data_IF_152612846516
#
_entry.id   IF_152612846516
#
_cell.length_a   1.000
_cell.length_b   1.000
_cell.length_c   1.000
_cell.angle_alpha   90.00
_cell.angle_beta   90.00
_cell.angle_gamma   90.00
#
_symmetry.space_group_name_H-M   'P 1'
#
loop_
_entity.id
_entity.type
_entity.pdbx_description
1 polymer ?
#
# COMPACT_ATOMS: atom_id res chain seq x y z
N UNK A 1 5.56 -19.62 25.26
CA UNK A 1 4.16 -19.79 24.91
C UNK A 1 3.92 -18.68 25.64
N UNK A 2 3.56 -17.72 24.87
CA UNK A 2 3.27 -16.09 25.56
C UNK A 2 1.72 -16.09 25.93
N UNK A 3 1.40 -15.74 27.22
CA UNK A 3 0.55 -15.95 27.61
C UNK A 3 0.37 -14.78 27.48
N UNK A 4 -0.50 -13.71 26.67
CA UNK A 4 -0.97 -12.51 26.61
C UNK A 4 -2.27 -12.41 27.42
N UNK A 5 -2.49 -11.74 28.60
CA UNK A 5 -4.32 -12.24 29.35
C UNK A 5 -4.90 -10.06 29.16
N UNK A 6 -5.54 -10.15 28.60
CA UNK A 6 -6.13 -8.77 28.42
C UNK A 6 -7.79 -9.05 29.27
N UNK A 7 -7.82 -7.52 29.89
CA UNK A 7 -8.73 -6.87 30.56
C UNK A 7 -9.59 -5.67 30.33
N UNK A 8 -10.62 -5.85 30.19
CA UNK A 8 -11.34 -4.69 29.92
C UNK A 8 -12.63 -4.41 30.97
N UNK A 9 -12.98 -3.11 31.65
CA UNK A 9 -14.57 -3.31 32.06
C UNK A 9 -15.39 -2.65 31.73
N UNK A 10 -16.74 -3.08 31.91
CA UNK A 10 -17.73 -2.37 31.27
C UNK A 10 -19.28 -3.01 31.57
N UNK A 11 -20.17 -2.24 31.85
CA UNK A 11 -21.25 -2.63 32.54
C UNK A 11 -21.96 -4.22 33.36
N UNK A 12 -20.73 -4.01 34.31
CA UNK A 12 -20.22 -5.87 35.20
C UNK A 12 -20.83 -7.14 34.26
N UNK A 13 -19.31 -6.61 32.48
CA UNK A 13 -19.49 -7.89 31.90
C UNK A 13 -18.20 -8.18 32.48
N UNK A 14 -17.68 -9.15 32.35
CA UNK A 14 -16.20 -9.81 32.88
C UNK A 14 -15.72 -10.83 31.57
N UNK A 15 -14.61 -9.56 30.80
CA UNK A 15 -14.18 -10.56 29.46
C UNK A 15 -12.63 -10.85 29.68
N UNK A 16 -12.09 -11.91 29.83
CA UNK A 16 -10.96 -13.01 29.66
C UNK A 16 -10.35 -12.62 28.11
N UNK A 17 -9.32 -12.45 27.44
CA UNK A 17 -9.00 -12.84 26.03
C UNK A 17 -7.52 -13.53 26.38
N UNK A 18 -7.56 -14.86 26.33
CA UNK A 18 -5.79 -15.65 26.12
C UNK A 18 -5.71 -15.26 24.98
N UNK A 19 -4.43 -15.01 24.27
CA UNK A 19 -3.70 -15.21 23.42
C UNK A 19 -2.73 -16.52 23.84
N UNK A 20 -3.03 -16.97 22.73
CA UNK A 20 -1.72 -18.30 22.62
C UNK A 20 -1.20 -18.05 21.52
N UNK A 21 0.29 -18.08 21.52
CA UNK A 21 1.25 -17.98 20.22
C UNK A 21 1.20 -19.57 19.83
N UNK A 22 0.60 -20.10 18.53
CA UNK A 22 0.47 -21.67 18.29
C UNK A 22 2.15 -21.66 17.70
N UNK A 23 2.43 -22.89 17.40
CA UNK A 23 3.86 -23.14 16.48
C UNK A 23 3.80 -22.71 15.25
N UNK A 24 2.73 -22.03 14.64
CA UNK A 24 2.73 -21.61 12.96
C UNK A 24 2.63 -20.50 12.97
N UNK A 25 2.63 -19.78 13.71
CA UNK A 25 2.79 -18.08 14.16
C UNK A 25 1.32 -17.34 13.49
N UNK A 26 0.35 -18.34 14.04
CA UNK A 26 -1.28 -17.88 14.25
C UNK A 26 -1.65 -17.42 15.61
N UNK A 27 -1.92 -16.47 15.88
CA UNK A 27 -2.50 -15.75 17.39
C UNK A 27 -3.73 -16.59 17.59
N UNK A 28 -4.02 -17.48 18.12
CA UNK A 28 -5.30 -18.13 18.83
C UNK A 28 -5.73 -17.12 19.63
N UNK A 29 -6.93 -16.52 19.87
CA UNK A 29 -6.99 -15.37 20.77
C UNK A 29 -8.74 -16.46 21.65
N UNK A 30 -8.72 -16.64 22.55
CA UNK A 30 -9.61 -17.38 23.17
C UNK A 30 -10.25 -15.92 23.98
N UNK A 31 -11.34 -15.36 23.60
CA UNK A 31 -12.07 -14.84 24.77
C UNK A 31 -13.49 -15.28 25.35
N UNK A 32 -13.64 -15.21 26.77
CA UNK A 32 -15.11 -15.62 27.51
C UNK A 32 -15.17 -14.49 28.23
N UNK A 33 -16.95 -14.39 27.81
CA UNK A 33 -17.26 -13.30 28.52
C UNK A 33 -18.66 -13.69 29.37
N UNK A 34 -17.88 -13.41 30.98
CA UNK A 34 -18.96 -13.92 31.94
C UNK A 34 -19.95 -12.55 32.31
N UNK A 35 -21.35 -12.28 32.67
CA UNK A 35 -22.24 -12.01 32.91
C UNK A 35 -22.68 -11.92 34.67
N UNK A 36 -21.59 -10.61 34.94
CA UNK A 36 -21.70 -10.95 36.38
C UNK A 36 -23.21 -10.49 37.40
N UNK A 37 -24.10 -10.82 37.67
CA UNK A 37 -25.35 -10.17 37.98
C UNK A 37 -25.32 -9.62 39.13
N UNK A 38 -24.32 -9.61 40.27
CA UNK A 38 -24.40 -9.58 41.49
C UNK A 38 -23.14 -8.64 41.94
N UNK A 39 -23.13 -7.81 42.42
CA UNK A 39 -22.61 -6.71 43.19
C UNK A 39 -20.83 -7.77 43.83
N UNK A 40 -21.60 -8.67 44.53
CA UNK A 40 -20.52 -9.11 45.17
C UNK A 40 -19.91 -10.51 44.70
N UNK A 41 -20.42 -10.72 43.33
CA UNK A 41 -19.75 -11.80 42.85
C UNK A 41 -19.02 -11.31 41.88
N UNK A 42 -19.32 -10.15 41.59
CA UNK A 42 -18.38 -9.27 41.13
C UNK A 42 -16.85 -8.78 41.51
N UNK A 43 -17.04 -8.12 43.37
CA UNK A 43 -15.97 -8.13 43.91
C UNK A 43 -15.48 -9.92 44.40
N UNK A 44 -15.75 -10.53 44.44
CA UNK A 44 -15.83 -11.88 44.41
C UNK A 44 -14.56 -12.51 43.54
N UNK A 45 -15.12 -12.06 41.93
CA UNK A 45 -14.27 -12.35 40.71
C UNK A 45 -12.87 -11.60 40.63
N UNK A 46 -12.97 -10.13 41.11
CA UNK A 46 -12.21 -9.48 40.67
C UNK A 46 -10.72 -8.98 42.07
N UNK A 47 -11.22 -10.39 43.05
CA UNK A 47 -9.80 -10.42 43.91
C UNK A 47 -9.94 -11.49 43.76
N UNK A 48 -10.17 -12.67 43.24
CA UNK A 48 -9.92 -13.78 42.44
C UNK A 48 -9.02 -13.52 41.33
N UNK A 49 -9.23 -12.79 40.59
CA UNK A 49 -8.69 -12.34 39.10
C UNK A 49 -6.81 -11.50 39.76
N UNK A 50 -6.85 -10.75 40.44
CA UNK A 50 -5.85 -10.18 41.47
C UNK A 50 -5.14 -10.99 41.68
N UNK A 51 -5.61 -11.99 42.94
CA UNK A 51 -5.19 -13.11 43.39
C UNK A 51 -4.36 -14.34 42.14
N UNK A 52 -4.81 -14.27 41.16
CA UNK A 52 -4.25 -15.15 39.94
C UNK A 52 -3.13 -14.37 39.26
N UNK A 53 -3.31 -13.08 39.08
CA UNK A 53 -2.46 -12.43 38.58
C UNK A 53 -0.97 -12.05 39.56
N UNK A 54 -1.41 -11.85 40.55
CA UNK A 54 0.07 -11.76 41.63
C UNK A 54 0.45 -13.12 41.44
N UNK A 55 0.12 -14.29 41.77
CA UNK A 55 0.94 -15.40 41.67
C UNK A 55 1.33 -16.11 40.63
N UNK A 56 0.72 -15.43 39.23
CA UNK A 56 1.62 -15.85 38.06
C UNK A 56 2.72 -14.69 38.05
N UNK A 57 2.45 -13.56 38.66
CA UNK A 57 3.64 -12.57 38.76
C UNK A 57 5.17 -13.19 39.48
N UNK A 58 4.10 -14.14 40.75
CA UNK A 58 5.70 -14.24 41.52
C UNK A 58 6.15 -15.34 41.05
N UNK A 59 5.22 -16.28 40.54
CA UNK A 59 6.23 -17.39 40.01
C UNK A 59 7.25 -17.38 38.72
N UNK A 60 6.93 -16.23 38.33
CA UNK A 60 7.84 -15.84 36.60
C UNK A 60 8.55 -14.48 37.29
N UNK A 61 8.83 -14.47 38.46
CA UNK A 61 10.00 -13.09 38.52
C UNK A 61 11.03 -13.20 37.99
N UNK A 62 11.66 -14.48 37.37
CA UNK A 62 12.92 -14.12 36.87
C UNK A 62 12.37 -14.21 35.25
N UNK A 63 11.24 -13.82 35.02
CA UNK A 63 10.96 -13.52 33.14
C UNK A 63 10.84 -12.02 33.22
N UNK A 64 11.77 -11.32 32.72
CA UNK A 64 11.68 -9.97 32.74
C UNK A 64 10.41 -9.04 32.22
N UNK A 65 9.76 -8.80 33.13
CA UNK A 65 8.66 -7.95 33.02
C UNK A 65 8.97 -6.77 31.88
N UNK A 66 8.94 -7.09 30.15
CA UNK A 66 8.93 -5.75 29.49
C UNK A 66 7.67 -5.08 29.58
N UNK A 67 7.85 -4.03 30.72
CA UNK A 67 6.49 -3.34 30.61
C UNK A 67 5.86 -2.69 29.55
N UNK A 68 4.89 -3.13 29.54
CA UNK A 68 4.34 -2.64 28.25
C UNK A 68 4.04 -1.14 28.39
N UNK A 69 4.05 0.12 27.57
CA UNK A 69 3.91 1.38 28.07
C UNK A 69 2.35 1.32 28.57
N UNK A 70 1.46 2.02 29.70
CA UNK A 70 0.46 2.51 30.28
C UNK A 70 -0.64 2.64 29.41
N UNK A 71 -0.37 3.48 28.06
CA UNK A 71 -1.65 3.75 27.57
C UNK A 71 -1.97 2.14 26.46
N UNK A 72 -3.05 2.32 27.14
CA UNK A 72 -3.96 1.47 26.54
C UNK A 72 -4.08 1.34 25.14
N UNK A 73 -3.56 0.44 24.07
CA UNK A 73 -2.89 0.50 22.87
C UNK A 73 -4.54 0.23 22.11
N UNK A 74 -5.06 0.16 22.73
CA UNK A 74 -7.00 -0.13 22.40
C UNK A 74 -7.92 0.80 22.78
N UNK A 75 -7.43 2.29 23.44
CA UNK A 75 -8.57 3.02 23.81
C UNK A 75 -8.13 3.66 22.58
N UNK A 76 -8.87 3.86 21.32
CA UNK A 76 -9.72 5.04 20.54
C UNK A 76 -10.74 5.49 21.93
N UNK A 77 -10.52 6.54 21.04
CA UNK A 77 -11.23 7.80 22.81
C UNK A 77 -12.32 7.50 23.14
N UNK A 78 -12.89 8.34 24.02
CA UNK A 78 -13.87 8.19 25.74
C UNK A 78 -15.04 8.24 24.97
N UNK A 79 -15.45 8.09 23.56
CA UNK A 79 -16.74 7.96 22.83
C UNK A 79 -17.22 6.69 22.43
N UNK A 80 -17.86 6.02 22.87
CA UNK A 80 -19.28 4.77 22.61
C UNK A 80 -18.21 4.52 21.73
N UNK A 81 -17.36 3.44 21.56
CA UNK A 81 -16.55 2.73 20.46
C UNK A 81 -16.27 2.07 20.39
N UNK A 82 -16.53 1.02 19.33
CA UNK A 82 -16.78 -0.40 18.91
C UNK A 82 -15.54 -1.11 18.79
N UNK A 83 -15.28 -1.40 20.09
CA UNK A 83 -13.98 -1.98 20.93
C UNK A 83 -13.48 -2.70 19.43
N UNK A 84 -11.71 -3.01 19.25
CA UNK A 84 -11.35 -3.42 17.97
C UNK A 84 -11.74 -4.96 18.01
N UNK A 85 -11.62 -5.57 19.16
CA UNK A 85 -12.75 -6.92 19.45
C UNK A 85 -14.51 -6.95 18.56
N UNK A 86 -15.32 -6.13 18.85
CA UNK A 86 -16.45 -6.35 18.23
C UNK A 86 -16.03 -6.08 16.52
N UNK A 87 -14.98 -5.13 16.27
CA UNK A 87 -14.83 -4.99 14.98
C UNK A 87 -14.24 -5.88 14.27
N UNK A 88 -13.47 -7.31 14.62
CA UNK A 88 -12.86 -8.28 14.21
C UNK A 88 -14.04 -8.61 14.08
N UNK A 89 -14.53 -9.08 15.17
CA UNK A 89 -15.99 -10.00 14.81
C UNK A 89 -17.08 -9.47 13.63
N UNK A 90 -16.91 -8.36 13.51
CA UNK A 90 -18.30 -8.36 12.63
C UNK A 90 -17.57 -8.28 11.22
N UNK A 91 -16.49 -7.98 10.74
CA UNK A 91 -15.75 -8.20 9.64
C UNK A 91 -15.67 -9.67 9.43
N UNK A 92 -15.35 -10.31 10.24
CA UNK A 92 -15.27 -11.87 10.09
C UNK A 92 -16.36 -12.29 9.38
N UNK A 93 -17.75 -11.95 10.75
CA UNK A 93 -19.25 -12.89 10.10
C UNK A 93 -19.59 -12.26 8.55
N UNK A 94 -19.03 -11.04 8.32
CA UNK A 94 -18.97 -10.56 6.82
C UNK A 94 -18.58 -11.30 5.90
N UNK A 95 -17.30 -11.47 6.41
CA UNK A 95 -16.63 -12.72 5.61
C UNK A 95 -17.31 -14.16 5.18
N UNK A 96 -17.72 -14.29 6.43
CA UNK A 96 -18.42 -15.55 6.44
C UNK A 96 -19.90 -15.33 5.45
N UNK A 97 -20.52 -14.70 5.36
CA UNK A 97 -21.53 -14.32 4.67
C UNK A 97 -21.51 -14.00 3.07
N UNK A 98 -20.35 -13.64 2.90
CA UNK A 98 -20.06 -13.67 1.37
C UNK A 98 -19.80 -14.56 0.87
N UNK A 99 -20.45 -15.63 0.02
CA UNK A 99 -20.52 -16.85 -0.27
C UNK A 99 -20.01 -16.89 -1.28
N UNK A 100 -18.08 -17.44 -1.27
CA UNK A 100 -17.26 -17.49 -1.62
C UNK A 100 -17.51 -18.48 -2.74
N UNK A 101 -17.99 -18.09 -3.97
CA UNK A 101 -17.59 -18.88 -5.11
C UNK A 101 -16.43 -18.97 -5.86
N UNK A 102 -15.52 -19.82 -6.01
CA UNK A 102 -14.31 -19.97 -6.21
C UNK A 102 -13.77 -19.03 -6.77
N UNK A 103 -14.36 -18.03 -7.67
CA UNK A 103 -13.72 -16.75 -8.79
C UNK A 103 -14.83 -15.48 -7.85
N UNK A 104 -15.49 -15.32 -7.44
CA UNK A 104 -15.78 -13.85 -6.98
C UNK A 104 -14.94 -13.46 -5.79
N UNK A 105 -14.46 -14.39 -5.51
CA UNK A 105 -13.64 -14.51 -3.95
C UNK A 105 -12.54 -13.45 -3.80
N UNK A 106 -11.91 -13.63 -5.40
CA UNK A 106 -10.65 -12.85 -5.99
C UNK A 106 -10.96 -11.48 -6.25
N UNK A 107 -11.85 -11.29 -6.79
CA UNK A 107 -12.17 -9.57 -6.66
C UNK A 107 -12.95 -8.71 -5.65
N UNK A 108 -13.39 -9.47 -4.65
CA UNK A 108 -13.66 -8.94 -3.19
C UNK A 108 -12.36 -8.50 -2.61
N UNK A 109 -12.60 -7.19 -2.26
CA UNK A 109 -10.88 -6.85 -1.69
C UNK A 109 -11.34 -7.37 -0.19
N UNK A 110 -12.55 -7.82 0.67
CA UNK A 110 -12.64 -8.04 2.21
C UNK A 110 -12.31 -9.59 2.04
N UNK A 111 -12.16 -10.52 0.78
CA UNK A 111 -11.68 -11.53 1.04
C UNK A 111 -9.81 -11.55 1.24
N UNK A 112 -9.27 -10.49 0.56
CA UNK A 112 -8.29 -10.23 0.98
C UNK A 112 -7.68 -9.35 2.62
N UNK A 113 -8.80 -9.35 3.35
CA UNK A 113 -8.48 -8.47 4.46
C UNK A 113 -8.73 -7.16 4.05
N UNK A 114 -8.89 -6.30 3.08
CA UNK A 114 -9.22 -4.92 2.77
C UNK A 114 -10.78 -4.31 3.07
N UNK A 115 -10.51 -3.83 3.51
CA UNK A 115 -12.24 -2.83 3.71
C UNK A 115 -11.98 -1.80 3.02
N UNK A 116 -12.41 -1.99 1.73
CA UNK A 116 -12.86 -0.78 0.55
C UNK A 116 -13.63 0.37 0.67
N UNK A 117 -13.63 1.38 1.45
CA UNK A 117 -14.14 2.58 1.59
C UNK A 117 -14.34 3.44 -0.08
N UNK A 118 -13.41 3.22 -0.94
CA UNK A 118 -13.45 3.80 -1.86
C UNK A 118 -14.63 3.63 -2.91
N UNK A 119 -15.53 2.80 -2.83
CA UNK A 119 -16.95 2.66 -3.60
C UNK A 119 -17.95 3.52 -3.42
N UNK A 120 -18.80 3.44 -4.40
CA UNK A 120 -19.76 4.63 -4.10
C UNK A 120 -20.75 3.42 -2.90
N UNK A 121 -21.43 4.76 -2.22
CA UNK A 121 -22.08 3.51 -0.74
C UNK A 121 -23.00 3.13 -1.19
N UNK A 122 -23.48 2.87 -2.46
CA UNK A 122 -24.82 2.05 -2.44
C UNK A 122 -24.15 0.71 -2.92
N UNK A 123 -23.18 0.56 -3.30
CA UNK A 123 -22.46 -0.38 -3.78
C UNK A 123 -21.74 -1.41 -3.04
N UNK A 124 -21.25 -0.34 -2.26
CA UNK A 124 -20.22 -0.95 -0.85
C UNK A 124 -20.66 -2.46 0.18
N UNK A 125 -20.49 -3.22 -0.34
CA UNK A 125 -20.45 -4.81 0.67
C UNK A 125 -20.45 -4.52 2.29
N UNK A 126 -19.33 -3.55 2.44
CA UNK A 126 -18.91 -3.03 3.87
C UNK A 126 -20.20 -2.79 4.52
N UNK A 127 -21.80 -2.18 3.71
CA UNK A 127 -22.77 -1.29 4.09
C UNK A 127 -23.25 -2.90 4.68
N UNK A 128 -23.05 -4.34 4.87
CA UNK A 128 -23.54 -5.67 4.93
C UNK A 128 -22.78 -5.58 6.06
N UNK A 129 -21.79 -4.54 7.12
CA UNK A 129 -20.64 -5.27 7.84
C UNK A 129 -21.03 -4.00 8.97
N UNK A 130 -21.08 -3.00 8.44
CA UNK A 130 -21.27 -1.53 9.26
C UNK A 130 -22.67 -1.23 9.16
N UNK A 131 -23.54 -1.11 9.74
CA UNK A 131 -24.32 0.37 9.54
C UNK A 131 -23.97 1.42 9.32
N UNK A 132 -24.91 2.55 8.61
CA UNK A 132 -24.47 3.46 7.66
C UNK A 132 -23.73 4.51 8.64
N UNK A 133 -24.11 4.95 10.02
CA UNK A 133 -23.67 5.75 11.01
C UNK A 133 -21.61 5.18 11.28
N UNK A 134 -21.41 3.63 11.33
CA UNK A 134 -20.56 3.30 11.75
C UNK A 134 -19.51 3.37 10.28
N UNK A 135 -20.03 3.02 9.22
CA UNK A 135 -19.32 3.15 8.10
C UNK A 135 -19.09 4.65 7.60
N UNK A 136 -20.15 5.70 7.84
CA UNK A 136 -19.68 7.00 7.71
C UNK A 136 -18.82 7.50 8.43
N UNK A 137 -18.89 7.10 9.67
CA UNK A 137 -17.51 7.67 10.68
C UNK A 137 -16.44 6.90 10.43
N UNK A 138 -16.09 5.34 10.03
CA UNK A 138 -15.01 4.80 9.86
C UNK A 138 -14.54 5.56 8.64
N UNK A 139 -15.17 6.09 7.69
CA UNK A 139 -14.66 6.40 6.27
C UNK A 139 -14.21 8.11 6.35
N UNK A 140 -14.99 8.43 7.31
CA UNK A 140 -14.55 10.09 7.66
C UNK A 140 -13.05 10.18 8.74
N UNK A 141 -12.81 9.28 9.54
CA UNK A 141 -11.28 8.55 10.53
C UNK A 141 -10.56 8.76 9.08
N UNK A 142 -10.49 7.82 8.25
CA UNK A 142 -9.31 7.00 7.56
C UNK A 142 -9.33 7.89 6.24
N UNK A 143 -10.17 8.71 6.02
CA UNK A 143 -9.70 10.08 4.55
C UNK A 143 -9.43 10.58 4.99
N UNK A 144 -7.28 10.96 4.15
CA UNK A 144 -6.93 12.10 4.20
C UNK A 144 -7.40 13.36 3.89
N UNK A 145 -7.20 14.06 4.52
CA UNK A 145 -7.47 15.82 4.25
C UNK A 145 -6.20 16.29 3.57
N UNK A 146 -5.95 15.85 1.76
CA UNK A 146 -5.37 16.41 1.31
C UNK A 146 -5.58 17.78 1.41
N UNK A 147 -4.01 18.75 1.68
CA UNK A 147 -4.52 20.26 2.04
C UNK A 147 -4.63 20.67 0.50
N UNK A 148 -5.32 21.37 -0.49
CA UNK A 148 -5.60 21.77 -1.21
C UNK A 148 -4.32 23.23 -1.17
N UNK A 149 -3.01 23.06 -1.03
CA UNK A 149 -2.60 24.18 -0.78
C UNK A 149 -2.86 25.08 -1.79
N UNK A 150 -3.21 26.38 -1.60
CA UNK A 150 -3.29 27.55 -2.67
C UNK A 150 -1.56 27.90 -2.92
N UNK A 151 -0.60 26.92 -4.17
CA UNK A 151 0.45 27.01 -4.42
C UNK A 151 0.08 27.82 -6.21
N UNK A 152 -0.44 29.25 -5.30
CA UNK A 152 -0.65 30.20 -6.80
C UNK A 152 0.47 31.14 -6.72
N UNK A 153 1.60 31.10 -7.77
CA UNK A 153 2.08 32.49 -7.50
C UNK A 153 3.61 31.77 -8.29
N UNK A 154 4.39 31.37 -7.62
CA UNK A 154 5.77 31.45 -8.27
C UNK A 154 6.60 29.70 -8.97
N UNK A 155 6.06 28.41 -8.31
CA UNK A 155 6.40 27.70 -8.50
C UNK A 155 5.36 26.93 -9.96
N UNK A 156 4.06 27.60 -10.51
CA UNK A 156 3.47 27.48 -11.47
C UNK A 156 4.34 28.11 -12.57
N UNK A 157 4.73 29.30 -12.55
CA UNK A 157 5.79 29.81 -13.55
C UNK A 157 6.74 29.58 -13.93
N UNK A 158 7.67 29.13 -13.00
CA UNK A 158 8.68 27.80 -12.99
C UNK A 158 8.85 27.19 -14.02
N UNK A 159 7.30 26.39 -13.94
CA UNK A 159 7.00 25.40 -14.18
C UNK A 159 6.87 25.12 -15.67
N UNK A 160 5.95 26.46 -15.81
CA UNK A 160 5.55 27.01 -17.50
C UNK A 160 6.63 27.21 -18.19
N UNK A 161 8.02 28.07 -17.19
CA UNK A 161 9.31 28.45 -18.19
C UNK A 161 9.94 27.06 -18.09
N UNK A 162 10.20 26.58 -17.38
CA UNK A 162 10.85 25.12 -17.18
C UNK A 162 10.45 24.27 -19.05
N UNK A 163 8.96 24.34 -19.02
CA UNK A 163 8.24 23.50 -20.01
C UNK A 163 8.64 24.31 -21.31
N UNK A 164 8.65 25.78 -21.56
CA UNK A 164 8.84 26.70 -22.34
C UNK A 164 10.23 26.24 -22.83
N UNK A 165 11.31 26.40 -21.80
CA UNK A 165 12.72 26.40 -22.23
C UNK A 165 13.00 25.14 -22.68
N UNK A 166 12.67 24.22 -22.83
CA UNK A 166 13.57 22.49 -23.47
C UNK A 166 13.10 22.36 -25.02
N UNK A 167 14.43 22.31 -25.98
CA UNK A 167 15.10 22.12 -26.89
C UNK A 167 14.02 20.67 -27.88
N UNK A 168 13.94 19.89 -26.51
CA UNK A 168 13.54 19.06 -26.92
C UNK A 168 12.07 19.02 -27.78
N UNK A 169 11.46 19.97 -27.46
CA UNK A 169 9.84 20.22 -27.77
C UNK A 169 9.60 20.62 -29.30
N UNK A 170 10.52 21.43 -30.14
CA UNK A 170 11.00 21.93 -31.40
C UNK A 170 11.05 20.71 -32.36
N UNK A 171 11.97 19.62 -31.93
CA UNK A 171 11.94 18.05 -32.37
C UNK A 171 10.84 17.12 -32.28
N UNK A 172 10.28 17.21 -31.26
CA UNK A 172 9.18 16.37 -30.71
C UNK A 172 7.91 16.86 -31.35
N UNK A 173 7.66 18.49 -31.21
CA UNK A 173 6.38 18.54 -32.11
C UNK A 173 6.51 18.35 -33.53
N UNK A 174 8.05 18.46 -33.72
CA UNK A 174 8.24 18.31 -35.11
C UNK A 174 7.94 16.61 -35.91
N UNK A 175 8.64 15.52 -34.84
CA UNK A 175 8.16 14.78 -35.25
C UNK A 175 6.19 13.99 -34.64
N UNK A 176 6.08 14.66 -33.87
CA UNK A 176 4.44 14.37 -33.69
C UNK A 176 3.65 14.96 -34.98
N UNK A 177 3.82 16.25 -35.21
CA UNK A 177 3.67 16.80 -36.77
C UNK A 177 3.98 15.93 -37.53
N UNK A 178 5.19 15.33 -38.05
CA UNK A 178 5.31 14.43 -39.03
C UNK A 178 4.43 13.43 -39.28
N UNK A 179 4.48 12.80 -37.96
CA UNK A 179 3.28 11.48 -37.79
C UNK A 179 2.38 11.90 -37.56
N UNK A 180 1.14 12.70 -37.16
CA UNK A 180 0.08 12.90 -37.25
C UNK A 180 -0.53 13.68 -38.70
N UNK A 181 0.31 14.37 -39.37
CA UNK A 181 0.12 14.77 -40.88
C UNK A 181 -0.04 14.27 -41.74
N UNK A 182 0.88 12.51 -41.58
CA UNK A 182 0.54 11.44 -42.32
C UNK A 182 -0.59 11.08 -42.15
N UNK A 183 -1.27 11.02 -41.04
CA UNK A 183 -2.67 10.18 -40.95
C UNK A 183 -3.77 11.41 -40.86
N UNK A 184 -3.64 12.82 -41.19
CA UNK A 184 -4.58 13.66 -40.91
C UNK A 184 -4.36 14.35 -42.36
N UNK A 185 -4.31 13.48 -43.19
CA UNK A 185 -4.80 14.65 -44.36
C UNK A 185 -6.50 15.07 -44.93
N UNK A 186 -6.96 15.51 -44.09
CA UNK A 186 -8.08 16.20 -44.73
C UNK A 186 -8.47 17.29 -43.90
N UNK A 187 -8.26 18.22 -42.96
CA UNK A 187 -9.02 19.27 -41.77
C UNK A 187 -8.25 20.14 -42.01
N UNK A 188 -8.60 21.51 -42.73
CA UNK A 188 -8.36 22.54 -42.30
C UNK A 188 -8.99 23.28 -40.99
N UNK A 189 -8.49 23.21 -39.94
CA UNK A 189 -8.79 23.81 -38.52
C UNK A 189 -7.34 24.54 -37.90
N UNK A 190 -7.65 25.53 -36.94
CA UNK A 190 -6.60 26.37 -36.20
C UNK A 190 -5.33 25.50 -35.54
N UNK A 191 -4.31 24.90 -35.85
CA UNK A 191 -3.09 23.94 -35.75
C UNK A 191 -3.01 23.99 -34.24
N UNK A 192 -2.99 24.72 -33.51
CA UNK A 192 -2.97 24.80 -32.26
C UNK A 192 -4.22 23.98 -31.24
N UNK A 193 -5.11 24.06 -31.73
CA UNK A 193 -6.59 23.36 -31.01
C UNK A 193 -6.40 21.83 -31.50
N UNK A 194 -5.80 21.67 -32.83
CA UNK A 194 -5.69 20.25 -33.36
C UNK A 194 -5.03 19.70 -32.68
N UNK A 195 -3.93 20.51 -32.22
CA UNK A 195 -2.64 19.38 -31.45
C UNK A 195 -2.72 19.07 -30.39
N UNK A 196 -3.96 20.12 -29.36
CA UNK A 196 -4.52 19.90 -28.10
C UNK A 196 -5.14 18.66 -27.94
N UNK A 197 -6.16 18.83 -28.84
CA UNK A 197 -7.43 17.72 -29.00
C UNK A 197 -6.90 16.29 -29.66
N UNK A 198 -5.95 16.29 -30.78
CA UNK A 198 -5.54 15.04 -30.99
C UNK A 198 -4.62 14.61 -30.32
N UNK A 199 -3.68 15.15 -29.60
CA UNK A 199 -2.96 14.62 -28.70
C UNK A 199 -3.41 14.10 -27.67
N UNK A 200 -4.01 14.26 -27.26
CA UNK A 200 -5.22 13.51 -25.81
C UNK A 200 -5.92 12.46 -26.68
N UNK A 201 -6.15 12.78 -27.61
CA UNK A 201 -7.46 11.70 -27.93
C UNK A 201 -6.65 10.72 -28.71
N UNK A 202 -5.71 10.32 -29.18
CA UNK A 202 -4.90 9.11 -29.81
C UNK A 202 -3.80 8.51 -29.19
N UNK A 203 -3.53 9.06 -27.66
CA UNK A 203 -2.59 8.57 -27.13
C UNK A 203 -3.32 7.42 -25.80
N UNK A 204 -2.19 6.25 -26.42
CA UNK A 204 -2.58 4.87 -25.79
C UNK A 204 -2.12 5.20 -24.06
N UNK A 205 -2.33 3.86 -23.40
CA UNK A 205 -1.97 4.32 -22.17
C UNK A 205 -0.56 4.46 -21.87
N UNK A 206 0.42 4.03 -22.45
CA UNK A 206 2.23 4.10 -22.85
C UNK A 206 2.32 5.55 -23.17
N UNK A 207 1.74 6.00 -24.35
CA UNK A 207 1.79 7.62 -24.86
C UNK A 207 1.50 8.36 -23.80
N UNK A 208 0.86 7.94 -22.81
CA UNK A 208 0.18 9.19 -21.75
C UNK A 208 1.43 9.17 -20.79
N UNK A 209 1.20 7.56 -20.59
CA UNK A 209 2.35 7.53 -19.02
C UNK A 209 3.84 8.37 -19.47
N UNK A 210 4.30 8.27 -20.68
CA UNK A 210 5.47 8.57 -21.15
C UNK A 210 5.60 9.85 -21.07
N UNK A 211 4.47 10.32 -21.97
CA UNK A 211 4.34 12.14 -22.50
C UNK A 211 3.90 12.99 -22.02
N UNK A 212 2.85 12.79 -20.98
CA UNK A 212 2.15 13.62 -20.31
C UNK A 212 2.43 13.44 -18.64
N UNK A 213 2.36 12.13 -18.16
CA UNK A 213 2.89 11.96 -16.53
C UNK A 213 3.89 11.64 -16.20
N UNK A 214 5.12 11.20 -16.78
CA UNK A 214 6.44 11.23 -16.85
C UNK A 214 7.24 12.61 -16.26
N UNK A 215 6.65 13.38 -17.77
CA UNK A 215 7.89 14.89 -17.63
C UNK A 215 6.82 15.59 -16.13
N UNK A 216 5.45 15.16 -15.90
CA UNK A 216 5.07 16.13 -14.32
C UNK A 216 5.40 15.41 -13.07
N UNK A 217 5.44 14.05 -13.18
CA UNK A 217 6.35 13.43 -11.65
C UNK A 217 7.61 13.89 -11.60
N UNK A 218 8.49 13.68 -13.09
CA UNK A 218 9.98 14.08 -12.32
C UNK A 218 10.02 15.63 -12.81
N UNK A 219 9.47 16.35 -12.91
CA UNK A 219 9.48 17.95 -12.32
C UNK A 219 8.74 18.25 -11.24
N UNK A 220 7.63 17.34 -10.37
CA UNK A 220 7.38 17.67 -9.12
C UNK A 220 7.83 16.75 -8.38
N UNK A 221 8.65 15.52 -8.43
CA UNK A 221 8.82 14.60 -7.37
C UNK A 221 10.45 14.78 -7.33
N UNK A 222 11.52 14.44 -8.28
CA UNK A 222 12.74 14.55 -8.30
C UNK A 222 13.51 15.96 -7.66
N UNK A 223 12.72 17.06 -7.14
CA UNK A 223 13.35 17.86 -6.64
C UNK A 223 14.03 17.04 -4.98
N UNK A 224 13.04 15.87 -4.82
CA UNK A 224 13.54 15.78 -3.40
C UNK A 224 14.64 14.34 -3.69
N UNK A 225 15.61 14.26 -3.73
CA UNK A 225 16.57 13.75 -3.84
C UNK A 225 16.29 11.85 -2.92
N UNK A 226 15.37 11.40 -1.87
CA UNK A 226 15.14 10.40 -1.69
C UNK A 226 14.29 9.77 -2.71
N UNK A 227 13.44 10.53 -3.50
CA UNK A 227 12.48 9.90 -4.66
C UNK A 227 13.54 8.84 -5.80
N UNK A 228 13.39 7.95 -5.62
CA UNK A 228 13.34 7.35 -7.01
C UNK A 228 12.10 6.63 -8.39
N UNK A 229 12.13 7.20 -9.20
CA UNK A 229 11.24 7.04 -10.17
C UNK A 229 11.48 6.18 -11.19
N UNK A 230 10.80 5.14 -10.80
CA UNK A 230 10.72 4.31 -11.86
C UNK A 230 9.45 3.66 -12.62
N UNK A 231 9.26 4.28 -14.04
CA UNK A 231 8.52 4.10 -15.21
C UNK A 231 8.51 3.14 -16.21
N UNK A 232 7.49 2.73 -16.57
CA UNK A 232 7.20 1.49 -17.92
C UNK A 232 7.23 0.39 -16.85
N UNK A 233 5.81 -1.09 -17.39
CA UNK A 233 5.75 -1.90 -16.91
C UNK A 233 6.53 -2.64 -15.87
N UNK A 234 6.89 -2.40 -14.54
CA UNK A 234 7.95 -2.69 -13.65
C UNK A 234 7.43 -3.37 -12.52
N UNK A 235 8.29 -4.32 -12.62
CA UNK A 235 7.63 -5.72 -11.76
C UNK A 235 7.73 -5.18 -9.97
N UNK A 236 6.88 -4.64 -9.17
CA UNK A 236 6.45 -4.36 -8.04
C UNK A 236 7.64 -5.41 -7.05
N UNK A 237 8.78 -5.16 -6.43
CA UNK A 237 9.60 -6.30 -5.46
C UNK A 237 8.56 -6.75 -4.32
N UNK A 238 7.75 -5.67 -3.97
CA UNK A 238 6.85 -6.07 -2.44
C UNK A 238 6.36 -7.15 -2.59
N UNK A 239 5.73 -7.20 -3.67
CA UNK A 239 4.64 -8.42 -4.23
C UNK A 239 5.81 -9.87 -4.43
N UNK A 240 6.72 -9.16 -4.97
CA UNK A 240 7.33 -11.28 -5.29
C UNK A 240 8.29 -11.34 -4.13
N UNK A 241 8.37 -10.49 -3.16
CA UNK A 241 9.08 -11.12 -1.76
C UNK A 241 7.65 -11.85 -1.15
N UNK A 242 6.78 -10.93 -1.06
CA UNK A 242 5.67 -11.88 -0.70
C UNK A 242 5.30 -13.29 -0.73
N UNK A 243 4.90 -12.84 -2.08
CA UNK A 243 4.89 -14.85 -2.76
C UNK A 243 6.18 -15.64 -2.33
N UNK A 244 7.54 -15.12 -2.95
CA UNK A 244 8.45 -16.07 -3.27
C UNK A 244 9.34 -16.48 -2.36
N UNK A 245 8.76 -16.18 -0.71
CA UNK A 245 8.86 -16.63 0.59
C UNK A 245 8.47 -17.70 1.28
N UNK A 246 7.16 -18.18 0.67
CA UNK A 246 6.33 -19.58 0.38
C UNK A 246 6.68 -20.54 -0.46
N UNK A 247 7.53 -20.09 -1.34
CA UNK A 247 7.97 -20.99 -2.56
C UNK A 247 9.55 -22.15 -2.44
N UNK A 248 9.44 -23.06 -2.58
CA UNK A 248 10.36 -23.92 -2.42
C UNK A 248 11.52 -23.59 -3.35
N UNK A 249 12.50 -24.10 -3.36
CA UNK A 249 14.02 -23.34 -4.04
C UNK A 249 14.01 -24.06 -5.92
N UNK A 250 13.17 -25.46 -5.72
CA UNK A 250 12.78 -26.16 -6.94
C UNK A 250 11.82 -25.13 -8.12
N UNK A 251 10.95 -24.61 -6.99
CA UNK A 251 9.77 -23.50 -7.95
C UNK A 251 10.06 -22.48 -8.62
N UNK A 252 9.29 -22.02 -9.82
CA UNK A 252 10.18 -21.12 -10.36
C UNK A 252 9.50 -19.57 -9.59
N UNK A 253 11.07 -18.96 -9.24
CA UNK A 253 9.91 -17.77 -8.56
C UNK A 253 9.24 -16.70 -9.29
N UNK A 254 8.23 -16.17 -8.17
CA UNK A 254 7.51 -15.27 -8.92
C UNK A 254 7.93 -13.65 -8.91
N UNK A 255 7.57 -13.37 -10.38
CA UNK A 255 8.63 -11.77 -10.70
C UNK A 255 7.66 -10.39 -10.11
N UNK A 256 6.67 -10.79 -9.69
CA UNK A 256 5.84 -9.35 -8.97
C UNK A 256 4.63 -9.08 -10.57
N UNK A 257 3.89 -8.51 -10.07
CA UNK A 257 2.86 -7.61 -10.97
C UNK A 257 3.75 -6.83 -11.57
N UNK A 258 3.34 -6.01 -12.76
CA UNK A 258 3.15 -4.94 -13.18
C UNK A 258 3.11 -3.76 -13.16
N UNK A 259 4.01 -2.83 -12.72
CA UNK A 259 2.95 -1.31 -12.71
C UNK A 259 3.66 -0.28 -13.50
N UNK A 260 2.69 0.78 -13.79
CA UNK A 260 3.28 1.49 -14.92
C UNK A 260 4.30 2.56 -14.29
N UNK A 261 4.11 3.24 -13.05
CA UNK A 261 4.91 3.63 -12.03
C UNK A 261 5.38 3.01 -10.70
N UNK A 262 6.25 2.88 -10.33
CA UNK A 262 6.67 3.13 -8.72
C UNK A 262 7.72 3.96 -8.28
N UNK A 263 7.04 4.46 -7.12
CA UNK A 263 7.92 5.39 -6.74
C UNK A 263 8.43 4.68 -5.46
N UNK A 264 9.67 4.75 -4.78
CA UNK A 264 10.52 4.47 -4.15
C UNK A 264 11.34 5.63 -2.98
N UNK A 265 11.20 4.63 -1.53
CA UNK A 265 12.29 5.59 -1.02
C UNK A 265 13.51 5.11 -1.24
N UNK A 266 14.36 5.71 -1.42
CA UNK A 266 15.88 5.79 -1.46
C UNK A 266 16.80 5.43 -0.18
N UNK A 267 16.21 5.98 0.64
CA UNK A 267 17.31 5.54 1.93
C UNK A 267 17.16 4.03 2.37
N UNK A 268 15.79 3.86 2.37
CA UNK A 268 15.27 2.45 3.29
C UNK A 268 15.20 1.68 2.07
N UNK A 269 15.32 1.84 0.26
CA UNK A 269 15.09 1.06 -1.00
C UNK A 269 13.82 0.28 -0.93
N UNK A 270 12.49 0.89 -0.34
CA UNK A 270 11.35 0.36 0.16
C UNK A 270 10.22 0.99 -0.99
N UNK A 271 9.63 0.15 -1.57
CA UNK A 271 8.43 0.40 -2.38
C UNK A 271 7.53 1.37 -1.67
N UNK A 272 6.85 2.47 -2.28
CA UNK A 272 6.12 3.99 -1.23
C UNK A 272 4.95 4.17 -2.03
N UNK A 273 5.08 4.09 -3.07
CA UNK A 273 3.41 4.48 -3.86
C UNK A 273 3.78 3.84 -5.39
N UNK A 274 2.34 3.90 -6.08
CA UNK A 274 2.24 3.25 -7.45
C UNK A 274 1.37 3.97 -7.94
N UNK A 275 1.64 3.73 -9.50
CA UNK A 275 1.04 4.61 -10.58
C UNK A 275 0.44 3.61 -11.54
N UNK A 276 -0.87 3.58 -12.02
CA UNK A 276 -1.69 3.17 -12.68
C UNK A 276 -1.99 3.98 -13.56
N UNK A 277 -2.03 3.71 -14.84
CA UNK A 277 -2.96 4.45 -15.94
C UNK A 277 -3.96 3.33 -16.55
N UNK A 278 -5.28 3.35 -15.99
CA UNK A 278 -6.11 2.03 -16.70
C UNK A 278 -7.31 3.07 -17.66
N UNK A 279 -6.66 2.97 -18.75
CA UNK A 279 -7.20 3.00 -20.48
C UNK A 279 -6.60 4.51 -20.54
N UNK A 280 -6.67 4.51 -22.19
CA UNK A 280 -6.80 6.41 -23.24
C UNK A 280 -7.49 7.19 -22.17
N UNK A 281 -7.08 8.51 -22.14
CA UNK A 281 -7.67 8.97 -21.68
C UNK A 281 -9.08 9.73 -22.04
N UNK A 282 -9.28 9.44 -23.14
CA UNK A 282 -10.90 9.62 -23.34
C UNK A 282 -11.43 8.00 -23.99
N UNK A 283 -11.28 6.96 -23.53
CA UNK A 283 -12.03 5.67 -23.50
C UNK A 283 -12.72 4.97 -22.33
N UNK A 284 -13.59 5.03 -22.28
CA UNK A 284 -14.43 4.49 -21.22
C UNK A 284 -14.52 3.30 -21.11
N UNK A 285 -13.39 2.49 -20.45
CA UNK A 285 -13.58 0.77 -19.88
C UNK A 285 -13.46 1.10 -18.45
N UNK A 286 -14.33 0.63 -17.76
CA UNK A 286 -15.19 0.92 -16.53
C UNK A 286 -14.13 -0.84 -15.87
N UNK A 287 -14.21 -2.07 -16.43
CA UNK A 287 -13.87 -3.36 -16.09
C UNK A 287 -12.47 -2.83 -15.94
N UNK A 288 -11.66 -2.15 -17.02
CA UNK A 288 -10.06 -2.26 -17.02
C UNK A 288 -9.74 -0.78 -15.21
N UNK A 289 -10.62 -0.50 -15.62
CA UNK A 289 -10.41 0.73 -14.02
C UNK A 289 -10.34 0.07 -12.97
N UNK A 290 -11.92 -0.61 -13.08
CA UNK A 290 -11.72 -1.76 -11.98
C UNK A 290 -10.84 -2.70 -11.25
N UNK A 291 -10.17 -3.45 -11.74
CA UNK A 291 -9.21 -4.24 -12.01
C UNK A 291 -7.89 -3.61 -11.33
N UNK A 292 -7.40 -2.24 -11.94
CA UNK A 292 -6.22 -2.07 -11.87
C UNK A 292 -6.59 -1.01 -10.23
N UNK A 293 -7.81 -0.48 -9.76
CA UNK A 293 -7.62 -0.01 -8.46
C UNK A 293 -7.79 -1.38 -7.84
N UNK A 294 -8.42 -2.55 -7.84
CA UNK A 294 -8.25 -3.35 -7.13
C UNK A 294 -6.85 -4.07 -7.29
N UNK A 295 -6.01 -3.74 -8.07
CA UNK A 295 -4.26 -4.25 -7.85
C UNK A 295 -3.70 -3.59 -7.15
N UNK A 296 -3.84 -2.23 -7.29
CA UNK A 296 -3.42 -0.64 -6.56
C UNK A 296 -3.80 -1.28 -5.09
N UNK A 297 -5.05 -1.53 -4.55
CA UNK A 297 -5.36 -2.13 -3.28
C UNK A 297 -4.10 -3.09 -2.43
N UNK A 298 -4.46 -3.86 -3.63
CA UNK A 298 -3.67 -5.55 -3.17
C UNK A 298 -1.90 -5.32 -3.05
N UNK A 299 -1.47 -4.47 -4.14
CA UNK A 299 -0.14 -3.91 -4.26
C UNK A 299 0.04 -3.25 -2.97
N UNK A 300 -0.18 -2.12 -2.43
CA UNK A 300 0.01 -1.21 -1.78
C UNK A 300 -0.07 -2.30 -0.12
N UNK A 301 -0.91 -2.95 -0.42
CA UNK A 301 -0.97 -3.58 0.76
C UNK A 301 0.31 -5.04 0.96
N UNK A 302 0.73 -5.52 0.08
CA UNK A 302 2.16 -5.98 0.32
C UNK A 302 3.23 -5.23 0.22
N UNK A 303 3.44 -4.19 0.09
CA UNK A 303 4.49 -2.51 0.12
C UNK A 303 4.22 -3.00 1.87
N UNK A 304 3.27 -2.68 2.25
CA UNK A 304 2.51 -2.43 3.28
C UNK A 304 3.51 -3.34 4.51
N UNK A 305 2.53 -4.66 3.91
CA UNK A 305 3.63 -6.33 4.74
C UNK A 305 5.00 -5.88 4.64
N UNK A 306 5.74 -5.48 3.71
CA UNK A 306 7.04 -5.50 3.48
C UNK A 306 7.80 -4.58 4.51
N UNK A 307 7.46 -2.96 4.82
CA UNK A 307 7.70 -2.49 5.76
C UNK A 307 7.60 -2.77 6.79
N UNK A 308 6.60 -3.38 7.49
CA UNK A 308 6.51 -3.67 8.71
C UNK A 308 7.27 -4.73 8.98
N UNK A 309 7.23 -6.19 7.68
CA UNK A 309 8.56 -7.41 8.16
C UNK A 309 9.85 -6.74 7.99
N UNK A 310 9.93 -5.89 7.95
CA UNK A 310 11.82 -5.06 8.40
C UNK A 310 11.81 -4.29 9.19
N UNK A 311 10.48 -3.93 10.25
CA UNK A 311 10.75 -3.69 11.79
C UNK A 311 11.03 -4.60 12.45
N UNK A 312 12.35 -4.61 13.47
CA UNK A 312 12.71 -5.59 14.29
C UNK A 312 12.37 -5.51 15.57
N UNK A 313 11.20 -4.43 16.02
CA UNK A 313 10.47 -4.62 16.93
C UNK A 313 9.10 -3.61 16.55
N UNK A 314 7.92 -4.40 16.11
CA UNK A 314 6.64 -3.66 15.85
C UNK A 314 6.07 -3.07 16.61
N UNK A 315 5.79 -2.03 16.63
CA UNK A 315 5.14 -0.90 17.02
C UNK A 315 3.96 -0.88 16.22
N UNK A 316 2.86 -1.12 17.42
CA UNK A 316 1.31 -1.27 16.65
C UNK A 316 1.06 0.33 16.75
N UNK A 317 1.51 1.51 16.99
CA UNK A 317 0.93 2.90 17.20
C UNK A 317 1.60 3.61 16.10
N UNK A 318 3.50 3.00 15.74
CA UNK A 318 3.63 3.46 14.75
C UNK A 318 3.13 3.15 13.05
N UNK A 319 2.94 1.61 13.33
CA UNK A 319 1.93 1.00 12.39
C UNK A 319 0.90 1.68 11.92
N UNK A 320 -0.06 2.04 12.61
CA UNK A 320 -1.25 2.28 12.58
C UNK A 320 -1.55 3.93 12.18
N UNK A 321 0.03 4.08 12.23
CA UNK A 321 0.31 6.07 11.70
C UNK A 321 0.61 5.82 10.19
N UNK A 322 1.16 4.65 9.88
CA UNK A 322 1.83 4.64 8.46
C UNK A 322 0.26 4.31 7.35
N UNK A 323 1.30 5.19 6.30
CA UNK A 323 -0.14 5.15 5.60
C UNK A 323 0.48 5.42 4.14
N UNK A 324 0.26 4.50 2.80
CA UNK A 324 0.52 4.27 1.28
C UNK A 324 -0.33 4.93 0.67
N UNK A 325 0.37 4.96 -0.40
CA UNK A 325 -0.99 5.58 -1.31
C UNK A 325 -0.63 5.21 -2.62
N UNK A 326 -1.62 5.51 -3.40
CA UNK A 326 -1.83 4.58 -4.86
C UNK A 326 -2.58 5.42 -5.66
N UNK A 327 -1.87 6.11 -7.05
CA UNK A 327 -2.78 6.85 -7.99
C UNK A 327 -3.07 6.18 -9.30
N UNK A 328 -4.16 6.14 -9.34
CA UNK A 328 -4.95 6.04 -10.93
C UNK A 328 -5.30 7.31 -11.52
N UNK A 329 -4.80 6.78 -12.76
CA UNK A 329 -5.43 7.67 -13.99
C UNK A 329 -6.49 7.40 -15.06
N UNK A 330 -7.56 7.77 -15.28
CA UNK A 330 -8.82 7.09 -15.69
C UNK A 330 -9.27 8.81 -16.27
N UNK A 331 -10.15 8.33 -17.64
CA UNK A 331 -10.43 9.76 -18.51
C UNK A 331 -10.02 10.94 -17.76
N UNK A 332 -8.49 10.98 -17.92
CA UNK A 332 -8.29 12.53 -17.82
C UNK A 332 -8.46 12.78 -16.35
N UNK A 333 -8.77 12.16 -15.58
CA UNK A 333 -9.32 12.04 -13.94
C UNK A 333 -7.64 11.46 -13.21
N UNK A 334 -7.56 12.00 -12.08
CA UNK A 334 -6.47 11.42 -10.95
C UNK A 334 -7.35 11.10 -10.25
N UNK A 335 -7.36 9.67 -9.67
CA UNK A 335 -7.83 8.89 -8.10
C UNK A 335 -6.93 8.71 -7.29
N UNK A 336 -6.72 9.52 -6.43
CA UNK A 336 -5.56 8.93 -4.93
C UNK A 336 -6.62 8.14 -3.90
N UNK A 337 -5.79 6.70 -3.89
CA UNK A 337 -5.91 5.93 -3.30
C UNK A 337 -5.10 6.45 -1.91
N UNK A 338 -5.19 5.50 -0.47
CA UNK A 338 -5.07 5.96 0.55
C UNK A 338 -4.84 3.86 1.05
N UNK A 339 -4.34 3.22 1.60
CA UNK A 339 -3.78 2.07 2.44
C UNK A 339 -3.43 2.50 4.63
N UNK A 340 -4.20 2.30 4.67
CA UNK A 340 -3.68 2.34 6.72
C UNK A 340 -3.78 1.06 7.18
N UNK A 341 -3.31 0.44 8.11
CA UNK A 341 -3.71 -0.92 9.14
C UNK A 341 -3.93 -0.17 10.23
N UNK A 342 -5.87 0.26 10.48
CA UNK A 342 -5.95 1.25 11.81
C UNK A 342 -5.62 -0.32 12.90
N UNK A 343 -6.00 -1.47 12.94
CA UNK A 343 -6.06 -2.50 13.91
C UNK A 343 -5.36 -3.92 12.90
N UNK A 344 -5.02 -5.06 13.78
CA UNK A 344 -3.96 -6.36 13.62
C UNK A 344 -4.38 -7.02 12.15
N UNK A 345 -5.76 -6.94 11.72
CA UNK A 345 -6.91 -8.13 11.08
C UNK A 345 -6.85 -7.50 9.84
N UNK A 346 -7.16 -6.13 9.81
CA UNK A 346 -7.79 -5.30 8.34
C UNK A 346 -7.01 -4.18 8.08
N UNK A 347 -6.75 -4.30 6.81
CA UNK A 347 -6.40 -2.91 6.51
C UNK A 347 -7.54 -2.34 5.38
N UNK A 348 -7.50 -0.82 5.56
CA UNK A 348 -8.57 0.09 5.27
C UNK A 348 -7.94 0.84 3.88
N UNK A 349 -9.05 0.50 2.71
CA UNK A 349 -8.56 1.35 1.87
C UNK A 349 -9.28 2.46 1.03
N UNK A 350 -9.11 3.65 1.03
CA UNK A 350 -10.05 4.80 0.97
C UNK A 350 -9.83 5.64 -0.36
N UNK A 351 -10.98 5.94 -1.24
CA UNK A 351 -10.84 7.42 -2.09
C UNK A 351 -9.98 8.33 -1.02
N UNK A 352 -9.29 9.19 -1.14
CA UNK A 352 -8.81 10.15 -0.32
C UNK A 352 -9.39 11.58 -1.55
N UNK A 353 -9.06 11.62 -2.36
CA UNK A 353 -9.36 12.79 -3.39
C UNK A 353 -9.74 12.49 -5.12
N UNK A 354 -10.04 12.98 -5.73
CA UNK A 354 -10.44 13.10 -7.36
C UNK A 354 -10.27 14.56 -7.95
N UNK A 355 -9.29 14.64 -9.05
CA UNK A 355 -9.21 15.95 -9.36
C UNK A 355 -8.84 15.70 -11.00
N UNK A 356 -9.61 16.81 -12.00
CA UNK A 356 -9.32 16.69 -13.32
C UNK A 356 -7.57 16.84 -13.86
N UNK A 357 -6.94 16.20 -14.51
CA UNK A 357 -5.65 16.29 -15.27
C UNK A 357 -5.65 17.41 -15.71
N UNK A 358 -6.61 17.38 -16.78
CA UNK A 358 -6.66 18.49 -17.54
C UNK A 358 -8.11 19.22 -17.44
N UNK A 359 -7.64 20.37 -17.55
CA UNK A 359 -9.36 21.01 -17.07
C UNK A 359 -10.23 20.66 -18.55
N UNK A 360 -11.51 20.84 -17.91
CA UNK A 360 -12.48 20.82 -19.07
C UNK A 360 -11.99 22.21 -20.23
N UNK A 361 -11.53 21.52 -21.25
CA UNK A 361 -11.29 22.29 -22.23
C UNK A 361 -11.69 23.34 -22.83
N UNK A 362 -12.15 24.85 -22.50
CA UNK A 362 -12.39 25.68 -23.39
C UNK A 362 -12.76 26.91 -23.02
N UNK A 363 -12.51 27.70 -21.56
CA UNK A 363 -13.01 28.96 -21.74
C UNK A 363 -11.90 30.07 -21.27
N UNK A 364 -11.08 29.79 -20.74
CA UNK A 364 -9.88 30.69 -20.92
C UNK A 364 -8.03 30.43 -21.01
N UNK A 365 -7.52 31.11 -22.08
CA UNK A 365 -6.05 31.07 -21.29
C UNK A 365 -5.55 31.41 -20.10
N UNK A 366 -6.27 31.32 -19.31
CA UNK A 366 -6.11 31.77 -18.11
C UNK A 366 -6.21 31.43 -16.41
N UNK A 367 -6.41 30.21 -17.03
CA UNK A 367 -7.19 29.05 -16.10
C UNK A 367 -5.87 28.24 -16.11
N UNK A 368 -5.24 28.21 -14.80
CA UNK A 368 -4.18 27.09 -14.99
C UNK A 368 -4.84 25.81 -14.82
N UNK A 369 -4.39 24.80 -15.89
CA UNK A 369 -5.05 23.74 -15.78
C UNK A 369 -5.16 23.56 -13.74
N UNK A 370 -6.53 22.67 -13.52
CA UNK A 370 -7.08 22.35 -11.71
C UNK A 370 -5.52 21.42 -11.77
N UNK A 371 -5.14 20.32 -12.17
CA UNK A 371 -3.62 19.91 -11.83
C UNK A 371 -2.94 20.86 -11.34
N UNK A 372 -2.17 21.76 -12.08
CA UNK A 372 -1.54 22.47 -11.13
C UNK A 372 -1.74 22.99 -9.85
N UNK A 373 -2.70 23.11 -9.35
CA UNK A 373 -3.48 23.24 -7.83
C UNK A 373 -3.42 22.05 -7.15
N UNK A 374 -3.42 20.94 -7.93
CA UNK A 374 -3.51 19.75 -6.79
C UNK A 374 -2.45 19.02 -6.80
N UNK A 375 -1.71 18.63 -7.32
CA UNK A 375 -0.73 17.96 -8.04
C UNK A 375 0.38 18.21 -7.07
N UNK A 376 0.71 19.23 -6.74
CA UNK A 376 1.56 19.60 -5.83
C UNK A 376 1.40 18.85 -4.31
N UNK A 377 0.45 18.70 -4.33
CA UNK A 377 -0.68 17.25 -2.36
C UNK A 377 0.02 16.57 -2.79
N UNK A 378 0.67 15.78 -3.94
CA UNK A 378 1.21 14.68 -4.57
C UNK A 378 2.53 14.64 -3.29
N UNK A 379 3.36 15.56 -4.14
CA UNK A 379 4.41 15.29 -2.84
C UNK A 379 4.41 15.47 -1.56
N UNK A 380 3.41 16.05 -0.83
CA UNK A 380 3.17 16.38 0.60
C UNK A 380 3.14 14.99 1.17
N UNK A 381 1.93 14.22 -0.16
CA UNK A 381 1.75 12.43 0.51
C UNK A 381 3.00 11.77 0.78
N UNK A 382 3.60 11.39 -0.34
CA UNK A 382 5.28 11.20 -0.73
C UNK A 382 5.77 11.87 0.94
N UNK A 383 6.18 12.94 0.79
CA UNK A 383 6.86 13.43 2.48
C UNK A 383 6.37 12.74 3.77
N UNK A 384 5.19 12.87 3.56
CA UNK A 384 4.38 12.03 4.70
C UNK A 384 4.98 10.70 4.82
N UNK A 385 4.92 10.05 4.11
CA UNK A 385 4.95 8.44 4.13
C UNK A 385 6.71 8.54 4.21
N UNK A 386 7.52 9.28 3.80
CA UNK A 386 8.88 9.04 4.26
C UNK A 386 8.90 9.61 5.73
N UNK A 387 8.52 10.70 6.27
CA UNK A 387 8.29 11.23 7.73
C UNK A 387 8.05 10.08 8.46
N UNK A 388 7.12 8.80 7.93
CA UNK A 388 6.47 7.81 8.76
C UNK A 388 7.47 6.49 8.83
N UNK A 389 8.25 6.41 7.23
CA UNK A 389 9.04 5.48 7.60
C UNK A 389 10.15 6.02 7.98
N UNK A 390 10.52 7.39 8.62
CA UNK A 390 12.22 7.72 9.54
C UNK A 390 11.22 7.49 10.85
N UNK A 391 10.22 7.93 11.15
CA UNK A 391 9.62 7.66 11.98
C UNK A 391 9.66 5.52 13.03
N UNK A 392 9.44 5.35 11.78
CA UNK A 392 9.06 3.42 12.16
C UNK A 392 10.55 3.30 12.09
N UNK A 393 11.23 3.75 11.31
CA UNK A 393 13.22 2.71 11.04
C UNK A 393 14.14 3.74 12.34
N UNK A 394 13.98 4.75 12.69
CA UNK A 394 14.73 5.73 13.63
C UNK A 394 14.57 5.16 14.98
N UNK A 395 14.04 3.90 15.26
CA UNK A 395 13.56 3.36 16.95
C UNK A 395 14.64 2.40 17.09
N UNK A 396 15.55 1.97 15.90
CA UNK A 396 16.50 0.79 15.89
C UNK A 396 17.63 1.55 16.06
N UNK A 397 18.19 2.72 15.54
CA UNK A 397 19.63 3.45 16.16
C UNK A 397 19.73 3.70 17.66
N UNK A 398 19.08 3.97 18.44
CA UNK A 398 18.67 3.58 19.60
C UNK A 398 19.05 3.06 21.06
N UNK A 399 18.73 1.45 19.98
CA UNK A 399 19.12 0.21 21.07
C UNK A 399 20.37 0.08 20.76
N UNK A 400 21.19 0.95 21.65
CA UNK A 400 22.76 0.28 21.72
C UNK A 400 22.40 -0.96 21.73
N UNK A 401 23.35 -1.65 21.09
CA UNK A 401 24.04 -3.04 20.99
C UNK A 401 24.58 -3.11 22.43
N UNK A 402 24.43 -4.05 23.55
CA UNK A 402 24.97 -4.76 24.14
C UNK A 402 25.60 -6.15 23.30
N UNK A 403 27.04 -5.93 23.31
CA UNK A 403 27.48 -6.65 22.89
C UNK A 403 27.82 -7.92 23.59
N UNK A 404 27.05 -8.51 23.77
CA UNK A 404 27.40 -9.76 24.08
C UNK A 404 28.35 -10.71 23.11
N UNK A 405 29.80 -10.08 23.36
CA UNK A 405 30.80 -11.23 23.19
C UNK A 405 30.19 -12.86 23.47
N UNK A 406 29.94 -13.71 22.04
CA UNK A 406 29.84 -14.59 22.30
C UNK A 406 30.74 -15.17 21.02
N UNK A 407 31.97 -16.32 21.20
CA UNK A 407 33.02 -16.43 20.75
C UNK A 407 32.44 -18.18 20.37
N UNK A 408 31.59 -18.38 19.19
CA UNK A 408 31.55 -20.21 18.94
C UNK A 408 31.12 -19.81 17.19
N UNK A 409 31.54 -21.14 16.64
CA UNK A 409 32.63 -21.38 15.57
C UNK A 409 31.96 -21.63 14.21
N UNK A 410 33.08 -21.46 13.74
CA UNK A 410 32.92 -21.65 11.68
C UNK A 410 31.74 -22.48 11.42
N UNK A 411 31.42 -22.10 10.77
CA UNK A 411 30.03 -22.75 9.73
C UNK A 411 31.00 -24.40 8.75
N UNK A 412 29.97 -25.49 9.65
CA UNK A 412 30.93 -26.56 9.00
C UNK A 412 30.37 -26.45 7.64
N UNK A 413 31.29 -26.60 6.40
CA UNK A 413 31.49 -27.04 4.84
C UNK A 413 30.72 -28.17 4.87
N UNK A 414 29.73 -28.91 3.85
CA UNK A 414 29.04 -29.51 3.12
C UNK A 414 30.40 -30.28 1.98
N UNK A 415 30.51 -31.41 2.05
CA UNK A 415 31.33 -31.22 0.98
C UNK A 415 30.87 -31.64 -0.19
N UNK A 416 31.51 -31.27 -1.34
CA UNK A 416 31.02 -30.90 -2.65
C UNK A 416 31.18 -32.08 -3.24
N UNK A 417 30.02 -32.27 -3.85
CA UNK A 417 29.50 -33.41 -5.23
C UNK A 417 30.46 -33.70 -6.04
N UNK A 418 31.36 -34.43 -6.20
CA UNK A 418 32.55 -34.35 -7.52
C UNK A 418 31.75 -34.82 -8.54
N UNK A 419 31.29 -34.00 -9.34
CA UNK A 419 30.66 -34.93 -11.19
C UNK A 419 31.67 -35.22 -11.50
N UNK A 420 31.35 -36.73 -12.00
CA UNK A 420 32.40 -37.86 -12.93
C UNK A 420 32.44 -36.96 -14.18
N UNK A 421 32.83 -36.82 -14.85
CA UNK A 421 33.02 -36.72 -16.34
C UNK A 421 32.89 -37.62 -16.75
N UNK A 422 31.54 -38.49 -17.39
CA UNK A 422 32.10 -39.63 -18.66
C UNK A 422 32.37 -39.55 -19.76
N UNK A 423 33.67 -39.12 -20.22
CA UNK A 423 34.37 -38.96 -21.69
C UNK A 423 33.95 -40.19 -22.38
N UNK A 424 32.66 -39.76 -23.28
CA UNK A 424 32.53 -40.51 -24.47
C UNK A 424 33.30 -39.67 -25.35
N UNK A 425 34.20 -40.84 -26.35
CA UNK A 425 34.84 -40.48 -27.48
C UNK A 425 34.47 -41.29 -28.14
N UNK A 426 34.11 -40.39 -29.25
CA UNK A 426 33.57 -41.40 -30.57
C UNK A 426 34.32 -40.79 -31.84
N UNK A 427 35.25 -41.56 -32.62
CA UNK A 427 35.88 -41.67 -33.52
C UNK A 427 35.66 -40.59 -34.97
N UNK A 428 36.54 -40.08 -35.29
CA UNK A 428 36.68 -39.64 -36.77
C UNK A 428 36.05 -40.15 -37.93
N UNK A 429 35.42 -39.39 -38.77
CA UNK A 429 35.38 -39.71 -40.01
C UNK A 429 35.86 -38.54 -40.45
N UNK A 430 36.77 -37.28 -41.63
CA UNK A 430 36.87 -36.86 -42.20
C UNK A 430 36.41 -37.22 -44.02
N UNK A 431 35.56 -35.59 -44.40
CA UNK A 431 35.11 -35.28 -46.00
C UNK A 431 35.66 -34.20 -46.38
N UNK A 432 36.41 -33.68 -46.70
CA UNK A 432 36.97 -33.02 -47.40
C UNK A 432 36.01 -32.54 -48.49
N UNK A 433 35.53 -32.03 -48.55
CA UNK A 433 35.46 -30.68 -50.26
C UNK A 433 35.23 -29.37 -49.71
N UNK A 434 35.71 -28.97 -50.77
CA UNK A 434 35.71 -28.02 -51.38
C UNK A 434 34.66 -27.17 -52.74
N UNK A 435 33.73 -26.29 -52.42
CA UNK A 435 34.13 -25.88 -53.86
C UNK A 435 33.55 -24.09 -52.92
#
# INVERSE_FOLDING_TARGET
MDILQYYSEGNKKFRFSTFVEDLKEDIAAHSLEIDVAGDNDWKALKEAWSSILKRFKTQNADVESRSLPSEDVFAFSTDTKISNIIYKQAVEAARCKLNYTNDLSKQDLLYFRILDFSLKKEANPLLTVFNKTDYDRFKAEFTTKIPISTYVGNTSKSYLARVEGTENKKQMIKLIKEEVMAEALGAEGDETVLCHSYFFGLCNEDSYLYFVLSPMFKNLLLNNPRNCLIFGETNLKAKAIEVNRYLDDDERRFSGPKIDLIIKDKKYNLEIMTVEVSGPPQKVNQTHFLEDRNKTAKNLKAMFKQIVSRMEVPSVTLIRKLKLYGLQFYQNEVFIYSLSKPCDYSNVFVKDSQFSVLGESSISKQSMPTFFKNFPAISHLIEATHVGLDEIFSIDENQEVLEESSEDPSPHVSPRKKNKKQVLKKSRTLSVFLL
#
